data_IF_211509374653
#
_entry.id   IF_211509374653
#
_cell.length_a   1.000
_cell.length_b   1.000
_cell.length_c   1.000
_cell.angle_alpha   90.00
_cell.angle_beta   90.00
_cell.angle_gamma   90.00
#
_symmetry.space_group_name_H-M   'P 1'
#
loop_
_entity.id
_entity.type
_entity.pdbx_description
1 polymer ?
#
# COMPACT_ATOMS: atom_id res chain seq x y z
N UNK A 1 15.65 -1.25 -32.98
CA UNK A 1 14.71 -1.56 -31.49
C UNK A 1 14.34 -0.14 -31.42
N UNK A 2 13.51 0.31 -30.35
CA UNK A 2 13.49 1.94 -30.50
C UNK A 2 14.58 2.57 -29.50
N UNK A 3 15.38 2.02 -28.78
CA UNK A 3 16.94 2.39 -28.29
C UNK A 3 17.55 2.78 -29.60
N UNK A 4 17.61 1.95 -30.10
CA UNK A 4 18.31 2.47 -31.64
C UNK A 4 18.02 3.30 -32.23
N UNK A 5 16.37 3.89 -32.33
CA UNK A 5 15.49 4.80 -32.77
C UNK A 5 16.52 6.33 -31.90
N UNK A 6 15.57 6.05 -30.74
CA UNK A 6 16.76 7.18 -29.93
C UNK A 6 17.86 7.82 -29.75
N UNK A 7 18.86 6.81 -29.93
CA UNK A 7 20.40 6.32 -30.16
C UNK A 7 20.66 7.05 -31.35
N UNK A 8 20.02 7.36 -32.48
CA UNK A 8 20.22 7.85 -33.56
C UNK A 8 19.68 9.37 -33.26
N UNK A 9 19.15 9.59 -32.23
CA UNK A 9 18.81 11.40 -32.19
C UNK A 9 19.35 12.38 -30.88
N UNK A 10 20.59 11.24 -30.40
CA UNK A 10 21.56 11.76 -29.59
C UNK A 10 21.06 11.72 -27.86
N UNK A 11 19.18 10.61 -27.72
CA UNK A 11 18.79 10.69 -26.88
C UNK A 11 19.02 9.35 -25.91
N UNK A 12 18.89 9.64 -24.61
CA UNK A 12 18.68 8.14 -23.92
C UNK A 12 17.11 7.75 -24.46
N UNK A 13 17.10 6.47 -24.33
CA UNK A 13 15.91 6.20 -24.95
C UNK A 13 15.28 6.22 -23.28
N UNK A 14 13.64 7.17 -23.79
CA UNK A 14 12.44 7.32 -22.88
C UNK A 14 11.69 6.48 -22.50
N UNK A 15 11.45 5.77 -21.07
CA UNK A 15 10.56 4.93 -20.99
C UNK A 15 9.25 5.32 -21.13
N UNK A 16 8.19 4.26 -22.11
CA UNK A 16 6.88 5.04 -22.54
C UNK A 16 6.24 5.66 -21.42
N UNK A 17 6.52 5.04 -20.22
CA UNK A 17 5.68 6.00 -19.19
C UNK A 17 5.84 7.63 -19.05
N UNK A 18 7.19 8.51 -19.39
CA UNK A 18 7.38 9.51 -19.55
C UNK A 18 6.98 10.17 -20.75
N UNK A 19 6.72 10.01 -21.62
CA UNK A 19 6.48 10.31 -23.11
C UNK A 19 5.18 10.66 -23.18
N UNK A 20 5.28 12.46 -22.34
CA UNK A 20 3.75 13.57 -21.94
C UNK A 20 4.68 14.74 -22.58
N UNK A 21 5.57 14.73 -22.77
CA UNK A 21 6.31 16.29 -23.49
C UNK A 21 6.10 16.61 -22.13
N UNK A 22 6.63 16.42 -21.04
CA UNK A 22 6.51 17.19 -19.73
C UNK A 22 7.87 17.48 -19.36
N UNK A 23 8.71 17.22 -19.95
CA UNK A 23 10.26 17.58 -19.76
C UNK A 23 11.16 16.60 -20.36
N UNK A 24 11.07 15.46 -20.32
CA UNK A 24 11.45 14.42 -21.07
C UNK A 24 12.19 14.22 -21.86
N UNK A 25 11.78 15.38 -22.59
CA UNK A 25 12.83 15.30 -24.49
C UNK A 25 13.68 16.01 -23.91
N UNK A 26 14.21 17.27 -23.47
CA UNK A 26 15.23 17.87 -22.85
C UNK A 26 16.06 16.75 -22.00
N UNK A 27 15.31 16.23 -20.48
CA UNK A 27 16.18 15.45 -19.88
C UNK A 27 17.01 14.31 -20.82
N UNK A 28 16.26 13.49 -21.67
CA UNK A 28 16.65 12.85 -22.49
C UNK A 28 17.68 13.20 -23.53
N UNK A 29 17.97 14.33 -23.85
CA UNK A 29 19.04 14.77 -24.61
C UNK A 29 20.04 15.34 -24.04
N UNK A 30 20.18 15.40 -22.83
CA UNK A 30 20.87 15.85 -21.36
C UNK A 30 21.51 14.65 -20.87
N UNK A 31 20.97 13.56 -20.69
CA UNK A 31 21.34 12.37 -20.25
C UNK A 31 20.78 12.31 -18.85
N UNK A 32 19.64 12.95 -18.84
CA UNK A 32 19.11 13.37 -17.08
C UNK A 32 18.30 13.03 -16.83
N UNK A 33 17.28 11.58 -17.25
CA UNK A 33 16.51 11.21 -17.46
C UNK A 33 15.95 10.15 -16.04
N UNK A 34 15.22 10.25 -14.83
CA UNK A 34 15.18 9.54 -14.10
C UNK A 34 15.27 8.42 -13.81
N UNK A 35 15.60 7.66 -12.96
CA UNK A 35 15.62 6.34 -12.64
C UNK A 35 14.30 6.52 -11.89
N UNK A 36 13.23 5.12 -12.69
CA UNK A 36 12.02 4.77 -12.56
C UNK A 36 11.75 3.65 -11.45
N UNK A 37 10.99 3.96 -10.37
CA UNK A 37 10.63 2.22 -9.73
C UNK A 37 10.22 1.46 -10.77
N UNK A 38 10.87 0.49 -10.78
CA UNK A 38 10.45 -1.08 -11.51
C UNK A 38 10.00 -1.96 -10.08
N UNK A 39 9.06 -2.79 -10.91
CA UNK A 39 8.47 -4.32 -10.46
C UNK A 39 9.16 -4.58 -9.38
N UNK A 40 10.37 -4.93 -9.61
CA UNK A 40 11.12 -5.38 -8.66
C UNK A 40 12.02 -4.85 -7.60
N UNK A 41 12.06 -3.26 -7.38
CA UNK A 41 11.70 -2.72 -6.37
C UNK A 41 11.00 -2.67 -5.25
N UNK A 42 9.94 -3.30 -5.62
CA UNK A 42 8.62 -3.60 -4.64
C UNK A 42 8.76 -4.58 -3.84
N UNK A 43 8.35 -4.43 -2.49
CA UNK A 43 9.04 -5.34 -1.55
C UNK A 43 7.39 -6.02 -0.43
N UNK A 44 6.81 -5.05 -1.09
CA UNK A 44 5.37 -5.31 -0.22
C UNK A 44 4.34 -4.36 -0.81
N UNK A 45 3.46 -5.33 -0.59
CA UNK A 45 1.59 -4.41 -0.32
C UNK A 45 1.70 -3.76 0.83
N UNK A 46 1.09 -2.36 0.79
CA UNK A 46 1.26 -2.02 2.42
C UNK A 46 -0.14 -1.20 2.71
N UNK A 47 -1.20 -1.36 1.47
CA UNK A 47 -2.94 -1.40 1.53
C UNK A 47 -3.48 -2.47 1.03
N UNK A 48 -4.10 -3.69 1.93
CA UNK A 48 -4.88 -4.19 1.73
C UNK A 48 -5.67 -4.88 2.85
N UNK A 49 -7.06 -5.56 2.42
CA UNK A 49 -8.33 -6.01 3.21
C UNK A 49 -8.35 -7.71 3.19
N UNK A 50 -8.99 -7.62 4.29
CA UNK A 50 -9.06 -9.25 4.63
C UNK A 50 -10.49 -9.39 5.02
N UNK A 51 -11.16 -10.93 4.92
CA UNK A 51 -12.32 -11.08 5.27
C UNK A 51 -12.50 -10.44 6.68
N UNK A 52 -11.81 -9.33 7.41
CA UNK A 52 -11.83 -9.11 8.51
C UNK A 52 -12.87 -7.69 8.29
N UNK A 53 -12.94 -6.96 7.15
CA UNK A 53 -13.58 -5.99 6.49
C UNK A 53 -14.33 -6.26 5.58
N UNK A 54 -13.55 -6.07 4.54
CA UNK A 54 -14.60 -6.25 3.31
C UNK A 54 -13.59 -6.91 2.24
N UNK A 55 -12.20 -7.55 2.54
CA UNK A 55 -11.43 -8.19 1.54
C UNK A 55 -12.43 -9.54 1.60
N UNK A 56 -12.14 -9.75 0.52
CA UNK A 56 -12.03 -11.40 0.02
C UNK A 56 -11.65 -12.49 0.51
N UNK A 57 -10.01 -12.49 1.44
CA UNK A 57 -9.57 -13.82 1.57
C UNK A 57 -9.24 -13.68 2.72
N UNK A 58 -8.49 -14.66 3.15
CA UNK A 58 -8.31 -15.08 4.52
C UNK A 58 -6.28 -14.16 4.77
N UNK A 59 -6.53 -13.72 5.79
CA UNK A 59 -4.86 -12.95 5.77
C UNK A 59 -4.03 -14.29 5.76
N UNK A 60 -4.07 -15.80 6.00
CA UNK A 60 -3.49 -16.78 5.50
C UNK A 60 -3.23 -16.79 4.01
N UNK A 61 -4.47 -17.04 3.16
CA UNK A 61 -3.94 -16.87 2.16
C UNK A 61 -3.50 -15.83 1.47
N UNK A 62 -3.57 -14.42 1.42
CA UNK A 62 -2.99 -13.35 1.44
C UNK A 62 -1.83 -13.28 1.51
N UNK A 63 -1.15 -14.04 2.81
CA UNK A 63 0.15 -14.02 3.37
C UNK A 63 0.77 -14.60 1.80
N UNK A 64 0.14 -16.25 1.63
CA UNK A 64 0.92 -17.12 0.67
C UNK A 64 1.06 -16.33 -0.89
N UNK A 65 -0.10 -15.65 -1.19
CA UNK A 65 -0.04 -14.71 -2.10
C UNK A 65 1.48 -13.73 -2.28
N UNK A 66 1.39 -12.87 -1.19
CA UNK A 66 2.53 -12.55 -1.13
C UNK A 66 4.18 -12.71 -1.01
N UNK A 67 3.91 -13.72 -0.49
CA UNK A 67 5.67 -14.29 -0.69
C UNK A 67 5.26 -15.05 -2.43
N UNK A 68 4.07 -15.68 -2.81
CA UNK A 68 4.61 -16.09 -3.90
C UNK A 68 4.90 -15.09 -5.08
N UNK A 69 4.74 -13.79 -5.04
CA UNK A 69 5.04 -12.66 -5.32
C UNK A 69 6.37 -12.38 -5.20
N UNK A 70 7.14 -12.48 -4.03
CA UNK A 70 8.45 -12.24 -3.99
C UNK A 70 8.27 -11.32 -3.03
N UNK A 71 7.49 -10.64 -2.31
CA UNK A 71 7.54 -9.92 -1.13
C UNK A 71 8.56 -10.39 0.36
N UNK A 72 8.59 -8.90 0.86
CA UNK A 72 9.01 -9.53 2.32
C UNK A 72 8.30 -9.02 3.55
N UNK A 73 6.76 -8.01 2.94
CA UNK A 73 5.83 -7.67 3.79
C UNK A 73 4.70 -7.93 2.94
N UNK A 74 3.51 -7.74 4.13
CA UNK A 74 2.44 -7.42 3.90
C UNK A 74 1.70 -7.05 4.94
N UNK A 75 1.41 -5.16 4.53
CA UNK A 75 0.16 -4.82 5.90
C UNK A 75 -1.14 -5.14 5.66
N UNK A 76 -1.73 -5.46 6.46
CA UNK A 76 -3.06 -5.79 6.80
C UNK A 76 -4.31 -4.65 7.24
N UNK A 77 -4.84 -3.52 7.03
CA UNK A 77 -5.22 -2.47 6.73
C UNK A 77 -6.89 -2.62 7.01
N UNK A 78 -7.12 -3.35 7.72
CA UNK A 78 -9.08 -3.18 7.52
C UNK A 78 -9.42 -1.66 7.48
N UNK A 79 -10.25 -1.01 7.29
CA UNK A 79 -11.19 -0.12 7.81
C UNK A 79 -11.61 -0.15 9.16
N UNK A 80 -11.64 0.99 9.65
CA UNK A 80 -11.96 1.31 10.62
C UNK A 80 -13.89 1.50 10.83
N UNK A 81 -14.05 1.67 12.01
CA UNK A 81 -15.58 1.85 12.55
C UNK A 81 -16.73 2.69 11.62
N UNK A 82 -15.84 3.61 11.18
CA UNK A 82 -17.53 5.17 10.48
C UNK A 82 -18.00 4.13 9.32
N UNK A 83 -16.92 2.82 9.02
CA UNK A 83 -17.82 2.96 7.54
C UNK A 83 -18.92 1.60 7.75
N UNK A 84 -19.91 1.16 8.21
CA UNK A 84 -21.53 0.41 8.67
C UNK A 84 -21.32 -0.59 6.97
N UNK A 85 -20.78 0.02 5.93
CA UNK A 85 -21.14 -0.98 4.92
C UNK A 85 -19.86 -1.86 4.47
N UNK A 86 -18.31 -1.30 5.00
CA UNK A 86 -17.28 -2.14 4.50
C UNK A 86 -17.09 -3.16 6.19
N UNK A 87 -18.10 -3.08 6.95
CA UNK A 87 -17.77 -4.11 8.07
C UNK A 87 -16.49 -3.97 9.05
N UNK A 88 -16.18 -2.59 9.09
CA UNK A 88 -15.04 -2.14 9.46
C UNK A 88 -15.11 -2.36 11.00
N UNK A 89 -13.80 -2.67 11.67
CA UNK A 89 -13.24 -2.93 13.05
C UNK A 89 -13.64 -2.41 13.84
N UNK A 90 -14.06 -2.46 15.15
CA UNK A 90 -14.04 -1.47 16.25
C UNK A 90 -12.56 -1.99 16.99
N UNK A 91 -12.13 -1.37 18.05
CA UNK A 91 -11.16 -1.61 19.14
C UNK A 91 -10.77 -2.99 19.08
N UNK A 92 -12.04 -4.01 19.66
CA UNK A 92 -11.53 -4.79 19.99
C UNK A 92 -11.51 -6.30 18.98
N UNK A 93 -12.03 -5.74 17.90
CA UNK A 93 -12.08 -7.05 16.61
C UNK A 93 -9.87 -6.75 15.99
N UNK A 94 -10.26 -5.10 16.37
CA UNK A 94 -8.81 -4.62 15.74
C UNK A 94 -7.79 -5.24 16.52
N UNK A 95 -7.95 -5.57 17.87
CA UNK A 95 -6.51 -6.28 18.84
C UNK A 95 -7.07 -7.47 18.60
N UNK A 96 -7.99 -8.01 18.65
CA UNK A 96 -8.39 -9.71 18.01
C UNK A 96 -7.47 -9.79 17.03
N UNK A 97 -7.85 -9.53 15.45
CA UNK A 97 -6.85 -9.12 14.10
C UNK A 97 -5.05 -8.78 14.56
N UNK A 98 -4.85 -8.17 15.32
CA UNK A 98 -3.88 -8.05 16.11
C UNK A 98 -3.24 -9.32 16.40
N UNK A 99 -3.78 -10.00 17.27
CA UNK A 99 -3.61 -11.26 18.08
C UNK A 99 -2.97 -12.25 16.99
N UNK A 100 -4.11 -12.58 15.67
CA UNK A 100 -3.80 -13.29 14.96
C UNK A 100 -2.58 -12.84 14.41
N UNK A 101 -2.41 -11.44 13.90
CA UNK A 101 -1.16 -11.32 13.34
C UNK A 101 0.03 -11.55 13.72
N UNK A 102 0.32 -11.36 15.10
CA UNK A 102 1.53 -11.35 15.66
C UNK A 102 1.39 -12.99 16.01
N UNK A 103 0.48 -13.82 16.21
CA UNK A 103 0.71 -15.37 16.24
C UNK A 103 1.03 -15.59 15.06
N UNK A 104 1.04 -15.33 13.59
CA UNK A 104 1.43 -15.62 12.17
C UNK A 104 3.07 -15.16 12.24
N UNK A 105 3.29 -13.91 12.62
CA UNK A 105 4.63 -13.47 12.72
C UNK A 105 5.48 -14.49 13.47
N UNK A 106 5.37 -15.60 14.22
CA UNK A 106 5.81 -15.87 14.84
C UNK A 106 6.60 -17.45 14.76
N UNK A 107 5.73 -17.71 13.67
CA UNK A 107 6.19 -18.39 12.34
C UNK A 107 6.79 -18.15 11.14
N UNK A 108 7.11 -16.90 11.23
CA UNK A 108 7.99 -15.93 9.97
C UNK A 108 9.43 -16.02 10.11
N UNK A 109 10.10 -15.97 9.45
CA UNK A 109 11.52 -15.80 9.21
C UNK A 109 11.95 -14.60 8.44
N UNK A 110 12.22 -14.51 7.23
CA UNK A 110 12.04 -13.30 6.34
C UNK A 110 11.00 -12.49 5.86
N UNK A 111 9.93 -13.00 5.99
CA UNK A 111 8.71 -12.27 6.24
C UNK A 111 7.92 -11.46 7.44
N UNK A 112 7.07 -10.43 7.02
CA UNK A 112 6.42 -9.63 8.00
C UNK A 112 5.13 -9.13 7.30
N UNK A 113 3.98 -9.86 8.65
CA UNK A 113 2.88 -8.95 8.13
C UNK A 113 2.79 -7.77 9.28
N UNK A 114 2.51 -6.71 8.81
CA UNK A 114 2.46 -5.85 9.80
C UNK A 114 0.64 -5.24 10.26
N UNK A 115 0.61 -4.88 11.39
CA UNK A 115 -0.35 -4.98 11.63
C UNK A 115 -1.01 -3.15 11.32
N UNK A 116 -1.81 -2.89 11.02
CA UNK A 116 -2.19 -1.66 9.87
C UNK A 116 -4.09 -1.41 10.19
N UNK A 117 -4.67 -0.05 9.74
CA UNK A 117 -5.89 0.05 9.64
C UNK A 117 -6.02 0.88 8.28
N UNK A 118 -6.74 1.40 7.97
CA UNK A 118 -7.67 2.26 7.21
C UNK A 118 -7.94 3.02 8.13
N UNK A 119 -7.88 4.32 8.55
CA UNK A 119 -8.33 4.83 9.66
C UNK A 119 -9.67 6.18 9.17
N UNK A 120 -10.55 5.88 8.81
CA UNK A 120 -11.29 7.08 8.68
C UNK A 120 -11.00 8.42 8.90
N UNK A 121 -11.10 9.92 8.29
CA UNK A 121 -11.42 11.29 8.49
C UNK A 121 -12.24 11.31 9.18
N UNK A 122 -12.99 12.43 9.79
CA UNK A 122 -13.92 12.21 9.94
C UNK A 122 -14.32 13.59 9.61
N UNK A 123 -15.64 14.31 9.38
CA UNK A 123 -16.00 15.54 9.09
C UNK A 123 -15.10 16.66 9.46
N UNK A 124 -14.88 16.52 10.93
CA UNK A 124 -13.64 17.96 11.48
C UNK A 124 -12.51 17.63 11.40
N UNK A 125 -12.12 16.52 10.89
CA UNK A 125 -10.48 16.07 10.57
C UNK A 125 -10.18 15.11 11.90
N UNK A 126 -10.61 15.24 12.71
CA UNK A 126 -10.32 13.89 13.50
C UNK A 126 -10.36 12.89 13.39
N UNK A 127 -9.95 11.67 13.70
CA UNK A 127 -9.77 10.19 13.10
C UNK A 127 -10.59 9.10 13.76
N UNK A 128 -10.92 8.23 12.93
CA UNK A 128 -12.21 7.30 13.97
C UNK A 128 -11.63 6.47 15.15
N UNK A 129 -10.03 6.19 15.27
CA UNK A 129 -9.67 5.17 16.33
C UNK A 129 -8.99 6.81 17.64
N UNK A 130 -8.68 6.79 18.92
CA UNK A 130 -8.05 7.35 19.71
C UNK A 130 -6.43 6.99 19.56
N UNK A 131 -5.89 7.73 19.57
CA UNK A 131 -4.76 7.67 20.00
C UNK A 131 -3.58 6.65 19.88
N UNK A 132 -4.05 6.41 21.47
CA UNK A 132 -3.75 4.91 22.09
C UNK A 132 -3.68 3.71 21.32
N UNK A 133 -4.64 3.44 20.43
CA UNK A 133 -4.97 2.59 19.35
C UNK A 133 -4.38 2.43 18.58
N UNK A 134 -3.91 3.84 17.99
CA UNK A 134 -2.94 4.06 16.90
C UNK A 134 -1.66 3.64 16.83
N UNK A 135 -1.28 3.59 18.22
CA UNK A 135 0.10 3.52 18.72
C UNK A 135 0.79 2.22 18.32
N UNK A 136 -0.57 1.14 18.68
CA UNK A 136 -0.13 -0.01 18.54
C UNK A 136 -0.13 -0.68 17.25
N UNK A 137 -0.33 0.22 16.58
CA UNK A 137 -0.29 -0.52 14.71
C UNK A 137 0.87 0.59 14.07
N UNK A 138 1.33 -0.75 13.30
CA UNK A 138 3.00 -0.94 12.67
C UNK A 138 2.47 -0.10 11.39
N UNK A 139 1.23 0.47 11.16
CA UNK A 139 1.07 1.18 9.88
C UNK A 139 -0.53 1.77 9.98
N UNK A 140 -0.50 3.59 9.72
CA UNK A 140 -2.07 3.70 9.89
C UNK A 140 -2.27 4.61 8.71
N UNK A 141 -3.31 4.10 8.02
CA UNK A 141 -3.25 5.03 6.32
C UNK A 141 -4.85 5.71 7.14
N UNK A 142 -4.59 6.94 6.89
CA UNK A 142 -6.12 8.23 6.89
C UNK A 142 -6.00 8.57 5.68
N UNK A 143 -7.61 8.12 5.79
CA UNK A 143 -8.41 8.19 4.26
C UNK A 143 -9.99 9.11 4.61
N UNK A 144 -10.10 9.35 3.21
CA UNK A 144 -11.73 10.22 3.73
C UNK A 144 -12.47 9.18 2.83
N UNK A 145 -13.64 8.81 3.51
CA UNK A 145 -14.75 8.16 2.69
C UNK A 145 -16.00 8.38 3.05
N UNK A 146 -16.42 9.60 3.25
CA UNK A 146 -17.51 10.54 3.55
C UNK A 146 -17.14 11.55 3.14
N UNK A 147 -18.42 12.70 2.87
CA UNK A 147 -18.17 14.43 2.73
C UNK A 147 -17.53 14.57 1.88
N UNK A 148 -17.29 14.33 0.66
CA UNK A 148 -16.51 15.07 -0.44
C UNK A 148 -17.30 15.90 -1.41
N UNK A 149 -18.27 17.18 -0.42
CA UNK A 149 -19.18 17.81 -1.02
C UNK A 149 -19.21 19.23 0.08
N UNK A 150 -18.30 18.72 0.71
CA UNK A 150 -17.74 19.90 2.20
C UNK A 150 -17.34 21.06 1.44
#
# INVERSE_FOLDING_TARGET
SEEAFYARMDMQYIPPELRENRGEIEAARKGELPNLIELSDIKGDLHTHSRWSDGAHDIGEMLQAAKDSGYSYLAITEHSRSLPISGGLNEERLHAQGKVIDALNLDLDEFRVLKGSEVDILKDGSLDFDDDVLEELDIVIGSVHSNFKL
#
